data_IF_780891913325
#
_entry.id   IF_780891913325
#
_cell.length_a   1.000
_cell.length_b   1.000
_cell.length_c   1.000
_cell.angle_alpha   90.00
_cell.angle_beta   90.00
_cell.angle_gamma   90.00
#
_symmetry.space_group_name_H-M   'P 1'
#
loop_
_entity.id
_entity.type
_entity.pdbx_description
1 polymer ?
#
# COMPACT_ATOMS: atom_id res chain seq x y z
N UNK A 1 -1.08 4.59 10.08
CA UNK A 1 -0.19 5.53 9.54
C UNK A 1 -0.29 6.58 10.52
N UNK A 2 0.61 7.22 10.85
CA UNK A 2 0.23 8.66 11.65
C UNK A 2 0.61 9.89 10.83
N UNK A 3 -0.39 10.67 10.71
CA UNK A 3 -0.44 11.89 9.65
C UNK A 3 -0.28 12.82 10.85
N UNK A 4 1.10 13.72 11.02
CA UNK A 4 0.74 15.13 12.45
C UNK A 4 0.11 16.47 11.21
N UNK A 5 -1.33 16.92 11.32
CA UNK A 5 -1.17 17.83 10.91
C UNK A 5 -0.68 19.37 11.84
N UNK A 6 0.28 20.18 11.79
CA UNK A 6 1.03 21.39 12.25
C UNK A 6 -0.08 22.54 11.99
N UNK A 7 -1.26 22.34 11.41
CA UNK A 7 -1.97 23.46 11.73
C UNK A 7 -3.15 23.50 12.41
N UNK A 8 -3.76 22.18 12.71
CA UNK A 8 -4.65 22.11 14.12
C UNK A 8 -3.76 21.40 14.89
N UNK A 9 -2.67 20.72 15.45
CA UNK A 9 -2.05 20.05 16.24
C UNK A 9 -2.70 18.60 16.18
N UNK A 10 -3.76 17.77 15.83
CA UNK A 10 -4.01 16.96 15.73
C UNK A 10 -3.72 15.73 14.95
N UNK A 11 -4.08 14.80 15.27
CA UNK A 11 -3.35 13.53 14.79
C UNK A 11 -4.26 12.66 14.24
N UNK A 12 -4.31 12.43 12.43
CA UNK A 12 -4.93 11.80 11.60
C UNK A 12 -4.40 10.39 12.01
N UNK A 13 -4.83 9.24 12.21
CA UNK A 13 -5.04 7.61 12.42
C UNK A 13 -5.50 7.37 11.17
N UNK A 14 -4.84 6.46 10.25
CA UNK A 14 -5.34 5.59 9.42
C UNK A 14 -5.38 3.88 9.85
N UNK A 15 -6.31 3.28 9.85
CA UNK A 15 -6.28 1.58 10.15
C UNK A 15 -6.10 0.78 9.02
N UNK A 16 -5.00 0.32 8.88
CA UNK A 16 -4.83 -0.56 7.70
C UNK A 16 -6.12 -1.90 7.62
N UNK A 17 -6.59 -2.37 6.24
CA UNK A 17 -7.72 -2.94 6.42
C UNK A 17 -6.92 -4.46 7.31
N UNK A 18 -7.78 -5.03 8.10
CA UNK A 18 -7.78 -6.50 8.81
C UNK A 18 -7.35 -7.71 7.40
N UNK A 19 -7.52 -7.62 6.50
CA UNK A 19 -6.97 -8.23 5.79
C UNK A 19 -5.02 -8.37 5.34
N UNK A 20 -5.10 -7.23 5.43
CA UNK A 20 -3.21 -7.14 5.33
C UNK A 20 -2.79 -7.08 6.88
N UNK A 21 -3.42 -6.83 8.10
CA UNK A 21 -3.89 -7.91 9.75
C UNK A 21 -2.67 -7.71 10.21
N UNK A 22 -1.27 -7.06 9.79
CA UNK A 22 0.14 -7.62 11.04
C UNK A 22 1.06 -6.68 11.01
N UNK A 23 0.48 -5.43 10.77
CA UNK A 23 0.98 -4.61 10.86
C UNK A 23 2.12 -3.72 10.02
N UNK A 24 1.72 -2.25 9.32
CA UNK A 24 3.07 -2.11 8.41
C UNK A 24 4.56 -2.61 8.71
N UNK A 25 5.01 -3.49 7.79
CA UNK A 25 6.85 -3.52 7.70
C UNK A 25 7.35 -2.43 6.58
N UNK A 26 6.64 -1.56 5.51
CA UNK A 26 7.16 -0.96 4.79
C UNK A 26 5.90 -0.13 4.47
N UNK A 27 5.94 1.67 4.56
CA UNK A 27 5.13 2.29 4.34
C UNK A 27 5.76 3.12 2.63
N UNK A 28 4.99 3.44 1.82
CA UNK A 28 5.33 4.77 0.51
C UNK A 28 4.80 5.68 0.68
N UNK A 29 4.75 6.98 0.24
CA UNK A 29 3.93 7.78 0.52
C UNK A 29 4.04 8.56 -0.17
N UNK A 30 2.87 8.98 -1.77
CA UNK A 30 2.83 10.08 -2.86
C UNK A 30 1.76 11.04 -2.50
N UNK A 31 1.63 11.90 -3.33
CA UNK A 31 0.55 13.15 -3.37
C UNK A 31 -1.04 12.29 -3.00
N UNK A 32 -1.22 11.02 -4.14
CA UNK A 32 -2.34 10.53 -4.21
C UNK A 32 -2.85 9.47 -3.79
N UNK A 33 -1.63 8.69 -2.93
CA UNK A 33 -1.74 7.39 -1.95
C UNK A 33 -0.63 7.18 -1.09
N UNK A 34 -1.18 6.01 -0.54
CA UNK A 34 -0.31 5.86 1.31
C UNK A 34 -0.15 4.46 0.62
N UNK A 35 1.05 3.88 0.61
CA UNK A 35 1.00 2.29 0.31
C UNK A 35 1.80 1.68 1.59
N UNK A 36 1.41 0.63 2.01
CA UNK A 36 1.68 -0.28 2.55
C UNK A 36 2.35 -1.75 2.70
N UNK A 37 3.18 -1.85 2.75
CA UNK A 37 3.92 -3.48 2.85
C UNK A 37 3.23 -4.42 4.43
N UNK A 38 2.75 -5.25 4.83
CA UNK A 38 3.09 -5.93 5.53
C UNK A 38 3.01 -7.61 5.11
N UNK A 39 3.00 -8.68 6.36
CA UNK A 39 3.55 -9.90 5.86
C UNK A 39 2.26 -10.59 5.44
N UNK A 40 0.81 -10.08 5.36
CA UNK A 40 -0.16 -10.39 4.81
C UNK A 40 -0.90 -9.76 3.57
N UNK A 41 0.00 -9.05 2.57
CA UNK A 41 0.06 -8.82 1.52
C UNK A 41 0.47 -7.33 1.29
N UNK A 42 0.02 -6.34 0.68
CA UNK A 42 0.26 -4.84 0.36
C UNK A 42 -0.91 -4.35 0.48
N UNK A 43 -1.37 -3.08 0.88
CA UNK A 43 -2.28 -2.19 0.96
C UNK A 43 -2.09 -0.88 0.48
N UNK A 44 -2.80 -0.26 -0.64
CA UNK A 44 -2.97 1.07 -0.96
C UNK A 44 -4.40 1.57 -0.43
N UNK A 45 -4.09 3.07 0.42
CA UNK A 45 -4.74 3.91 0.83
C UNK A 45 -4.48 5.23 -0.63
N UNK A 46 -5.99 5.48 -1.19
CA UNK A 46 -6.03 6.26 -1.99
C UNK A 46 -7.21 7.72 -1.14
N UNK A 47 -6.05 8.81 -1.57
CA UNK A 47 -6.52 9.91 -0.55
C UNK A 47 -7.67 10.48 -0.74
N UNK A 48 -7.63 10.48 -2.51
CA UNK A 48 -9.12 11.13 -3.36
C UNK A 48 -9.87 9.39 -2.97
N UNK A 49 -11.29 9.91 -2.80
CA UNK A 49 -12.13 8.82 -1.96
C UNK A 49 -12.20 8.01 -0.57
N UNK A 50 -10.84 8.34 0.19
CA UNK A 50 -10.62 7.86 1.38
C UNK A 50 -11.12 6.29 1.33
N UNK A 51 -10.44 5.75 0.25
CA UNK A 51 -10.57 4.20 -0.07
C UNK A 51 -9.27 3.21 0.13
N UNK A 52 -9.48 2.01 0.62
CA UNK A 52 -8.48 1.19 0.62
C UNK A 52 -8.22 0.08 -0.41
N UNK A 53 -7.28 -0.34 -0.83
CA UNK A 53 -7.03 -1.62 -2.16
C UNK A 53 -6.20 -2.15 -1.41
N UNK A 54 -6.50 -3.68 -1.42
CA UNK A 54 -5.69 -4.58 -0.67
C UNK A 54 -5.06 -5.66 -1.82
N UNK A 55 -4.10 -5.85 -2.06
CA UNK A 55 -3.52 -6.62 -3.07
C UNK A 55 -2.53 -7.94 -2.18
N UNK A 56 -3.38 -8.92 -2.91
CA UNK A 56 -2.42 -10.45 -1.84
C UNK A 56 -1.78 -11.52 -3.37
N UNK A 57 -1.52 -12.15 -3.23
CA UNK A 57 -1.25 -13.39 -4.27
C UNK A 57 -2.38 -13.96 -5.18
N UNK A 58 -3.03 -13.62 -4.55
CA UNK A 58 -4.70 -13.83 -5.31
C UNK A 58 -4.90 -12.39 -6.74
N UNK A 59 -3.95 -11.55 -6.35
CA UNK A 59 -4.03 -10.62 -6.88
C UNK A 59 -2.97 -10.58 -8.55
N UNK A 60 -1.91 -11.24 -7.68
CA UNK A 60 -0.98 -11.45 -8.58
C UNK A 60 0.46 -11.29 -8.18
N UNK A 61 0.65 -10.76 -6.72
CA UNK A 61 1.63 -10.73 -5.61
C UNK A 61 2.26 -12.41 -5.98
N UNK A 62 3.99 -12.65 -5.85
CA UNK A 62 4.26 -13.68 -5.97
C UNK A 62 4.68 -14.30 -4.68
N UNK A 63 4.65 -13.85 -3.08
CA UNK A 63 4.30 -14.38 -1.79
C UNK A 63 3.32 -12.78 -1.13
N UNK A 64 2.52 -12.55 -0.23
CA UNK A 64 2.08 -12.06 0.71
C UNK A 64 2.83 -11.36 1.77
N UNK A 65 4.22 -11.67 1.78
CA UNK A 65 5.35 -11.26 3.07
C UNK A 65 5.72 -9.88 2.05
N UNK A 66 5.34 -8.76 1.97
CA UNK A 66 5.50 -7.68 1.44
C UNK A 66 6.65 -6.62 2.31
N UNK A 67 8.24 -6.89 1.53
CA UNK A 67 8.86 -5.99 2.48
C UNK A 67 9.68 -4.80 2.26
N UNK A 68 9.14 -4.56 1.34
CA UNK A 68 9.90 -3.93 0.14
C UNK A 68 8.96 -3.13 -0.63
N UNK A 69 8.27 -1.85 -1.24
CA UNK A 69 8.02 -1.21 -2.33
C UNK A 69 9.17 -0.25 -2.35
N UNK A 70 8.90 -0.11 -3.95
CA UNK A 70 9.82 0.74 -4.85
C UNK A 70 9.09 1.33 -6.14
N UNK A 71 8.59 2.35 -5.91
CA UNK A 71 8.13 3.10 -7.40
C UNK A 71 9.32 3.06 -8.61
N UNK A 72 8.51 3.04 -9.89
CA UNK A 72 9.37 2.72 -11.19
C UNK A 72 8.24 3.60 -11.94
N UNK A 73 8.11 4.88 -12.30
CA UNK A 73 7.24 5.41 -12.87
C UNK A 73 5.96 5.34 -12.58
N UNK A 74 5.14 4.84 -13.54
CA UNK A 74 3.69 4.24 -13.59
C UNK A 74 3.70 3.13 -12.66
N UNK A 75 4.91 1.97 -12.62
CA UNK A 75 5.18 0.73 -11.73
C UNK A 75 5.57 1.12 -10.31
N UNK A 76 4.79 -0.31 -9.41
CA UNK A 76 5.09 -0.57 -8.07
C UNK A 76 5.80 -1.97 -8.34
N UNK A 77 6.83 -1.98 -7.53
CA UNK A 77 7.65 -2.56 -7.20
C UNK A 77 7.56 -3.50 -5.50
N UNK A 78 7.11 -4.24 -5.38
CA UNK A 78 6.42 -5.29 -4.44
C UNK A 78 8.05 -6.16 -4.11
N UNK A 79 9.17 -6.06 -2.91
CA UNK A 79 10.08 -6.84 -2.70
C UNK A 79 9.35 -7.78 -1.70
N UNK A 80 9.06 -9.09 -1.90
CA UNK A 80 9.04 -9.97 -1.16
C UNK A 80 10.10 -10.97 -0.34
N UNK A 81 9.37 -12.18 0.70
CA UNK A 81 10.32 -13.03 1.31
C UNK A 81 10.60 -14.02 -0.14
N UNK A 82 9.97 -14.33 -1.04
CA UNK A 82 10.05 -15.05 -2.35
C UNK A 82 10.33 -14.83 -3.60
N UNK A 83 10.27 -13.66 -3.44
CA UNK A 83 10.84 -12.86 -4.91
C UNK A 83 10.26 -11.37 -4.72
N UNK A 84 10.65 -11.00 -6.50
CA UNK A 84 9.69 -9.45 -6.75
C UNK A 84 8.72 -9.54 -7.29
N UNK A 85 7.45 -8.76 -7.86
CA UNK A 85 6.12 -8.58 -8.49
C UNK A 85 6.15 -7.31 -8.98
N UNK A 86 6.35 -6.73 -10.17
CA UNK A 86 6.19 -5.35 -10.34
C UNK A 86 4.63 -5.20 -10.93
N UNK A 87 3.77 -4.04 -10.37
CA UNK A 87 2.31 -4.16 -10.75
C UNK A 87 2.14 -2.43 -11.63
N UNK A 88 1.47 -2.43 -12.44
CA UNK A 88 1.21 -1.07 -13.35
C UNK A 88 -0.16 -0.66 -12.35
N UNK A 89 0.29 0.61 -10.98
CA UNK A 89 -0.60 0.97 -10.05
C UNK A 89 -1.06 2.21 -10.30
N UNK A 90 -0.91 2.71 -11.95
CA UNK A 90 -1.61 3.80 -12.67
C UNK A 90 -2.88 3.51 -13.00
N UNK A 91 -3.32 1.75 -12.96
CA UNK A 91 -4.31 1.37 -14.32
C UNK A 91 -5.79 2.19 -13.86
N UNK A 92 -6.70 2.81 -14.83
CA UNK A 92 -7.36 2.80 -14.30
C UNK A 92 -9.04 2.21 -14.87
N UNK A 93 -8.24 0.81 -15.19
CA UNK A 93 -9.31 -0.48 -15.56
C UNK A 93 -9.20 -0.92 -14.13
N UNK A 94 -8.78 -0.81 -13.26
CA UNK A 94 -8.92 -1.55 -11.73
C UNK A 94 -9.52 -0.71 -10.44
N UNK A 95 -10.17 0.46 -10.83
CA UNK A 95 -10.97 1.60 -10.09
C UNK A 95 -12.67 0.87 -9.71
N UNK A 96 -12.86 -0.05 -10.36
CA UNK A 96 -14.24 -0.64 -10.27
C UNK A 96 -14.71 -1.71 -9.52
#
# INVERSE_FOLDING_TARGET
MLKYDRKTGDWQTYSIPLSVGDGPLQIYVTVQSVWVGSRNGAARFEKEGNKWLVYTTEDGLINNSVQALMPDGDYMWFGTTEGVTRFYWNDPARVE
#
